data_IF_202702515091
#
_entry.id   IF_202702515091
#
_cell.length_a   1.000
_cell.length_b   1.000
_cell.length_c   1.000
_cell.angle_alpha   90.00
_cell.angle_beta   90.00
_cell.angle_gamma   90.00
#
_symmetry.space_group_name_H-M   'P 1'
#
loop_
_entity.id
_entity.type
_entity.pdbx_description
1 polymer ?
#
# COMPACT_ATOMS: atom_id res chain seq x y z
N UNK A 1 60.70 38.46 -1.32
CA UNK A 1 59.41 38.01 -1.44
C UNK A 1 59.90 36.36 -0.54
N UNK A 2 59.02 36.64 0.50
CA UNK A 2 59.15 34.93 0.95
C UNK A 2 57.91 34.15 0.88
N UNK A 3 58.32 32.66 0.08
CA UNK A 3 57.78 31.64 0.08
C UNK A 3 57.16 31.41 1.75
N UNK A 4 55.67 31.99 1.68
CA UNK A 4 54.91 31.55 2.78
C UNK A 4 54.81 29.81 2.41
N UNK A 5 55.12 29.21 3.48
CA UNK A 5 55.25 27.90 3.57
C UNK A 5 53.70 27.68 4.16
N UNK A 6 52.79 27.04 3.45
CA UNK A 6 51.65 26.38 4.01
C UNK A 6 51.64 25.34 5.34
N UNK A 7 50.77 25.92 6.10
CA UNK A 7 50.84 25.36 7.58
C UNK A 7 50.71 24.15 7.80
N UNK A 8 50.62 23.22 8.34
CA UNK A 8 50.40 21.89 8.76
C UNK A 8 48.61 22.07 8.62
N UNK A 9 48.20 21.13 8.16
CA UNK A 9 46.45 21.08 7.77
C UNK A 9 46.35 20.64 8.97
N UNK A 10 45.29 20.69 10.06
CA UNK A 10 44.99 20.30 10.96
C UNK A 10 44.29 18.70 10.17
N UNK A 11 44.73 17.35 10.66
CA UNK A 11 44.48 16.51 10.13
C UNK A 11 42.49 16.38 10.18
N UNK A 12 42.02 16.78 11.30
CA UNK A 12 40.43 16.97 10.83
C UNK A 12 40.07 17.94 9.87
N UNK A 13 40.81 19.20 9.42
CA UNK A 13 40.75 20.01 8.12
C UNK A 13 40.63 18.95 7.06
N UNK A 14 41.75 18.11 6.84
CA UNK A 14 42.03 17.31 6.15
C UNK A 14 41.32 16.47 5.79
N UNK A 15 40.38 15.52 6.55
CA UNK A 15 39.66 14.60 6.74
C UNK A 15 37.99 15.32 6.01
N UNK A 16 37.79 16.18 6.11
CA UNK A 16 36.22 17.03 6.14
C UNK A 16 36.79 18.08 4.37
N UNK A 17 37.52 18.22 4.64
CA UNK A 17 38.48 17.98 2.75
C UNK A 17 37.73 17.31 2.20
N UNK A 18 38.52 15.88 2.51
CA UNK A 18 37.89 14.73 1.40
C UNK A 18 36.46 14.68 1.75
N UNK A 19 35.93 14.56 3.13
CA UNK A 19 34.16 14.39 2.76
C UNK A 19 33.45 15.28 2.17
N UNK A 20 33.89 16.29 2.42
CA UNK A 20 33.18 17.39 1.44
C UNK A 20 33.61 17.29 -0.08
N UNK A 21 34.71 16.50 -0.35
CA UNK A 21 35.14 16.71 -1.82
C UNK A 21 33.82 15.36 -2.28
N UNK A 22 33.81 14.31 -1.28
CA UNK A 22 33.17 13.41 -1.94
C UNK A 22 32.20 13.41 -1.70
N UNK A 23 31.10 14.32 -1.08
CA UNK A 23 30.02 14.81 -0.74
C UNK A 23 28.97 15.75 -2.48
N UNK A 24 30.42 16.43 -3.34
CA UNK A 24 29.92 17.06 -3.84
C UNK A 24 30.20 16.58 -5.45
N UNK A 25 31.25 15.57 -5.64
CA UNK A 25 31.74 14.90 -7.39
C UNK A 25 30.78 13.95 -7.19
N UNK A 26 30.63 13.43 -8.34
CA UNK A 26 29.56 12.10 -8.27
C UNK A 26 30.24 11.33 -8.38
N UNK A 27 29.82 10.00 -7.92
CA UNK A 27 30.19 8.64 -7.49
C UNK A 27 31.03 7.82 -8.99
N UNK A 28 30.74 8.12 -10.03
CA UNK A 28 31.76 8.13 -11.39
C UNK A 28 32.77 8.57 -11.80
N UNK A 29 33.67 8.29 -11.83
CA UNK A 29 34.44 9.46 -13.18
C UNK A 29 35.72 9.58 -12.77
N UNK A 30 36.25 8.57 -11.69
CA UNK A 30 38.42 8.34 -11.90
C UNK A 30 38.36 7.06 -11.73
N UNK A 31 39.43 6.96 -13.33
CA UNK A 31 39.90 5.48 -13.23
C UNK A 31 41.50 5.14 -12.55
N UNK A 32 40.83 4.82 -11.21
CA UNK A 32 41.55 4.78 -10.19
C UNK A 32 42.47 3.37 -10.26
N UNK A 33 43.52 3.36 -9.97
CA UNK A 33 44.88 1.89 -10.05
C UNK A 33 44.58 1.31 -8.71
N UNK A 34 45.13 0.11 -9.18
CA UNK A 34 44.07 -0.83 -8.42
C UNK A 34 44.93 -1.11 -6.75
N UNK A 35 45.47 -0.33 -6.55
CA UNK A 35 46.49 -1.15 -5.53
C UNK A 35 46.42 0.34 -4.34
N UNK A 36 45.71 1.14 -4.28
CA UNK A 36 45.46 2.33 -2.17
C UNK A 36 44.25 2.62 -2.34
N UNK A 37 43.93 2.72 -0.99
CA UNK A 37 42.78 2.68 -0.12
C UNK A 37 42.41 4.30 -0.86
N UNK A 38 41.23 4.68 -0.98
CA UNK A 38 40.98 5.94 -1.68
C UNK A 38 41.37 6.72 -0.20
N UNK A 39 41.71 8.08 -0.81
CA UNK A 39 41.67 9.35 0.02
C UNK A 39 40.65 9.07 1.17
N UNK A 40 38.93 9.06 0.27
CA UNK A 40 38.20 9.11 1.08
C UNK A 40 38.07 7.75 2.34
N UNK A 41 38.57 6.77 2.21
CA UNK A 41 38.30 5.56 3.19
C UNK A 41 39.41 5.94 4.20
N UNK A 42 40.21 5.94 3.92
CA UNK A 42 41.36 6.83 4.94
C UNK A 42 41.37 7.89 5.83
N UNK A 43 40.40 9.24 4.87
CA UNK A 43 39.57 10.02 5.43
C UNK A 43 38.73 9.46 6.68
N UNK A 44 37.81 8.61 6.05
CA UNK A 44 36.96 8.69 7.25
C UNK A 44 37.21 7.41 8.33
N UNK A 45 38.08 6.23 8.04
CA UNK A 45 38.78 5.58 9.54
C UNK A 45 39.57 6.73 10.08
N UNK A 46 39.95 7.50 9.93
CA UNK A 46 40.94 8.62 10.62
C UNK A 46 39.95 9.02 10.99
N UNK A 47 38.73 10.02 11.05
CA UNK A 47 37.75 10.26 11.29
C UNK A 47 36.92 9.54 12.68
N UNK A 48 36.46 8.12 12.16
CA UNK A 48 36.25 7.17 12.88
C UNK A 48 37.05 7.13 14.35
N UNK A 49 38.46 6.97 13.98
CA UNK A 49 39.45 6.35 15.36
C UNK A 49 40.28 7.09 15.83
N UNK A 50 40.11 8.37 15.46
CA UNK A 50 41.17 9.49 15.88
C UNK A 50 40.37 10.87 16.27
N UNK A 51 39.55 11.30 14.91
CA UNK A 51 38.24 12.41 15.77
C UNK A 51 37.35 12.18 16.75
N UNK A 52 36.57 11.36 16.28
CA UNK A 52 35.50 10.71 16.89
C UNK A 52 34.85 10.48 18.19
N UNK A 53 36.02 9.76 17.60
CA UNK A 53 36.70 8.50 19.39
C UNK A 53 37.30 9.36 20.40
N UNK A 54 37.75 10.45 20.33
CA UNK A 54 38.71 11.58 20.79
C UNK A 54 37.66 12.45 21.79
N UNK A 55 37.98 12.75 23.52
CA UNK A 55 37.42 13.19 24.15
C UNK A 55 37.11 14.62 23.34
N UNK A 56 36.02 15.49 23.22
CA UNK A 56 35.10 16.39 22.67
C UNK A 56 35.15 16.28 21.34
N UNK A 57 35.62 15.41 20.92
CA UNK A 57 36.20 14.86 19.43
C UNK A 57 34.67 15.06 18.63
N UNK A 58 33.13 14.68 18.52
CA UNK A 58 32.68 15.01 18.18
C UNK A 58 32.05 16.08 18.32
N UNK A 59 32.17 16.97 19.16
CA UNK A 59 31.94 18.09 19.52
C UNK A 59 32.86 19.38 18.71
N UNK A 60 33.87 18.73 18.10
CA UNK A 60 34.83 19.37 17.56
C UNK A 60 34.60 19.43 15.80
N UNK A 61 33.88 17.87 15.61
CA UNK A 61 33.74 17.43 14.35
C UNK A 61 32.41 18.15 14.13
N UNK A 62 31.28 18.56 14.84
CA UNK A 62 30.42 19.16 14.72
C UNK A 62 30.27 20.47 14.33
N UNK A 63 31.29 21.43 15.23
CA UNK A 63 31.56 22.91 15.23
C UNK A 63 32.08 23.03 13.92
N UNK A 64 32.95 22.19 13.35
CA UNK A 64 33.68 22.53 12.19
C UNK A 64 32.58 21.97 11.02
N UNK A 65 31.16 22.01 10.90
CA UNK A 65 30.18 21.17 9.80
C UNK A 65 30.16 20.15 9.53
N UNK A 66 30.98 19.10 9.66
CA UNK A 66 30.97 17.84 9.58
C UNK A 66 29.75 17.22 8.83
N UNK A 67 28.91 16.99 9.84
CA UNK A 67 27.82 16.59 9.94
C UNK A 67 26.99 16.55 8.42
N UNK A 68 26.85 17.66 7.60
CA UNK A 68 26.29 17.87 6.40
C UNK A 68 27.01 17.29 5.33
N UNK A 69 28.49 16.92 5.06
CA UNK A 69 29.05 16.19 4.17
C UNK A 69 29.29 15.31 4.51
N UNK A 70 28.74 14.29 5.70
CA UNK A 70 28.89 12.98 5.54
C UNK A 70 27.11 12.77 5.59
N UNK A 71 26.14 13.14 5.72
CA UNK A 71 24.78 13.05 5.38
C UNK A 71 24.44 13.06 3.79
N UNK A 72 25.37 14.37 3.23
CA UNK A 72 25.54 14.15 1.91
C UNK A 72 25.68 13.06 1.49
N UNK A 73 27.03 12.01 1.51
CA UNK A 73 27.74 11.14 1.14
C UNK A 73 26.62 10.00 1.14
N UNK A 74 25.94 9.72 2.57
CA UNK A 74 24.98 9.04 2.69
C UNK A 74 23.87 8.81 1.61
N UNK A 75 23.32 9.90 1.65
CA UNK A 75 22.20 10.76 0.57
C UNK A 75 22.26 9.69 -0.46
N UNK A 76 23.49 10.39 -1.17
CA UNK A 76 24.10 9.44 -2.64
C UNK A 76 24.21 7.94 -2.30
N UNK A 77 24.55 7.55 -1.62
CA UNK A 77 24.68 5.76 -1.56
C UNK A 77 22.96 5.42 -1.57
N UNK A 78 22.45 5.89 -0.48
CA UNK A 78 20.81 5.47 -0.40
C UNK A 78 20.47 5.90 -2.20
N UNK A 79 20.71 6.75 -2.69
CA UNK A 79 20.38 6.80 -4.25
C UNK A 79 20.62 6.86 -5.35
N UNK A 80 21.49 5.63 -5.12
CA UNK A 80 22.66 5.46 -6.33
C UNK A 80 21.49 3.44 -6.03
N UNK A 81 20.96 2.98 -5.47
CA UNK A 81 20.31 1.87 -5.84
C UNK A 81 20.93 0.34 -5.54
N UNK A 82 20.50 -0.55 -5.26
CA UNK A 82 21.69 -2.19 -5.10
C UNK A 82 21.64 -2.29 -6.95
N UNK A 83 23.15 -1.92 -7.34
CA UNK A 83 23.74 -2.26 -8.57
C UNK A 83 22.57 -3.59 -9.30
N UNK A 84 22.30 -3.70 -10.52
CA UNK A 84 21.75 -4.79 -11.13
C UNK A 84 22.53 -6.25 -10.89
N UNK A 85 21.94 -7.00 -10.05
CA UNK A 85 22.58 -8.69 -9.88
C UNK A 85 23.10 -9.14 -11.58
N UNK A 86 24.61 -9.10 -11.97
CA UNK A 86 24.72 -9.86 -12.36
C UNK A 86 23.95 -11.00 -13.06
N UNK A 87 23.34 -11.39 -13.91
CA UNK A 87 22.95 -12.92 -13.66
C UNK A 87 24.21 -14.23 -13.99
N UNK A 88 23.78 -14.64 -13.16
CA UNK A 88 25.21 -15.73 -13.24
C UNK A 88 24.98 -16.49 -14.90
N UNK A 89 25.34 -16.45 -15.84
CA UNK A 89 25.48 -16.92 -16.91
C UNK A 89 24.72 -18.42 -16.23
N UNK A 90 23.81 -18.92 -17.50
CA UNK A 90 22.51 -19.66 -17.39
C UNK A 90 23.46 -21.25 -17.41
N UNK A 91 23.22 -21.74 -16.38
CA UNK A 91 22.92 -23.36 -16.85
C UNK A 91 21.77 -23.46 -17.38
N UNK A 92 22.02 -24.07 -18.83
CA UNK A 92 21.09 -24.81 -19.22
C UNK A 92 20.28 -25.66 -18.99
N UNK A 93 19.02 -26.22 -19.03
CA UNK A 93 18.84 -27.57 -18.59
C UNK A 93 19.33 -28.65 -19.45
N UNK A 94 20.02 -29.81 -18.92
CA UNK A 94 20.55 -30.65 -19.39
C UNK A 94 19.68 -32.02 -19.19
N UNK A 95 18.62 -32.69 -20.13
CA UNK A 95 17.73 -33.32 -20.67
C UNK A 95 18.11 -34.75 -19.65
N UNK A 96 17.37 -35.65 -18.94
CA UNK A 96 17.48 -36.76 -18.45
C UNK A 96 17.04 -37.76 -19.56
N UNK A 97 17.94 -38.78 -20.43
CA UNK A 97 17.70 -39.60 -21.13
C UNK A 97 18.84 -40.53 -19.93
N UNK A 98 18.73 -41.69 -19.82
CA UNK A 98 19.09 -42.74 -19.25
C UNK A 98 20.05 -43.44 -20.24
N UNK A 99 21.31 -43.80 -19.64
CA UNK A 99 21.82 -45.71 -19.72
C UNK A 99 23.38 -45.90 -18.68
N UNK A 100 23.35 -47.07 -18.19
CA UNK A 100 24.26 -47.53 -16.85
C UNK A 100 25.51 -47.80 -17.80
N UNK A 101 26.78 -47.53 -16.86
CA UNK A 101 27.35 -48.88 -17.01
C UNK A 101 28.86 -48.70 -16.42
N UNK A 102 29.29 -49.24 -14.94
CA UNK A 102 30.45 -49.94 -13.95
C UNK A 102 31.83 -49.14 -14.86
N UNK A 103 32.22 -49.21 -13.06
CA UNK A 103 33.61 -49.28 -13.39
C UNK A 103 34.71 -48.43 -12.76
N UNK A 104 35.88 -49.06 -11.73
CA UNK A 104 36.61 -47.71 -10.98
C UNK A 104 37.78 -47.21 -11.17
N UNK A 105 38.10 -46.00 -9.79
CA UNK A 105 39.16 -45.17 -9.90
C UNK A 105 40.57 -46.04 -10.20
N UNK A 106 42.00 -45.20 -10.02
CA UNK A 106 42.71 -44.18 -9.11
C UNK A 106 43.03 -42.60 -9.96
N UNK A 107 43.59 -41.88 -8.86
CA UNK A 107 44.31 -40.90 -9.58
C UNK A 107 45.77 -40.88 -9.07
N UNK A 108 46.78 -39.95 -9.86
CA UNK A 108 47.04 -39.42 -8.75
C UNK A 108 47.43 -38.26 -9.27
N UNK A 109 48.16 -36.72 -8.42
CA UNK A 109 49.08 -35.89 -8.64
C UNK A 109 48.39 -34.54 -8.36
N UNK A 110 49.33 -34.21 -7.46
CA UNK A 110 49.15 -32.45 -6.54
C UNK A 110 49.85 -31.43 -7.38
N UNK A 111 49.39 -30.18 -7.64
CA UNK A 111 49.94 -29.44 -7.44
C UNK A 111 49.12 -28.09 -6.40
N UNK A 112 50.21 -26.81 -5.86
CA UNK A 112 49.47 -25.97 -5.04
C UNK A 112 49.21 -24.92 -5.90
N UNK A 113 47.96 -24.60 -6.14
CA UNK A 113 47.82 -23.21 -6.32
C UNK A 113 48.06 -22.00 -5.49
N UNK A 114 48.84 -21.21 -5.35
CA UNK A 114 49.16 -20.08 -4.51
C UNK A 114 47.85 -18.80 -4.23
N UNK A 115 47.18 -19.10 -2.94
CA UNK A 115 46.20 -18.13 -2.50
C UNK A 115 46.73 -16.66 -3.26
N UNK A 116 46.50 -15.87 -4.20
CA UNK A 116 46.42 -14.43 -4.33
C UNK A 116 45.77 -14.06 -3.23
N UNK A 117 45.91 -12.73 -2.89
CA UNK A 117 45.39 -11.99 -1.75
C UNK A 117 44.30 -10.99 -2.92
N UNK A 118 42.68 -11.88 -2.56
CA UNK A 118 41.58 -11.34 -3.67
C UNK A 118 41.50 -9.40 -3.45
N UNK A 119 42.00 -9.06 -4.09
CA UNK A 119 41.24 -7.49 -3.74
C UNK A 119 39.58 -7.40 -3.85
N UNK A 120 39.47 -6.69 -3.22
CA UNK A 120 38.26 -6.64 -2.79
C UNK A 120 37.45 -6.01 -3.91
N UNK A 121 36.43 -6.19 -4.70
CA UNK A 121 35.62 -5.93 -5.86
C UNK A 121 35.09 -4.07 -5.83
N UNK A 122 35.45 -3.31 -6.97
CA UNK A 122 34.17 -2.24 -6.59
C UNK A 122 33.21 -2.69 -5.68
N UNK A 123 31.96 -3.35 -5.63
CA UNK A 123 31.46 -3.15 -4.95
C UNK A 123 31.58 -3.30 -3.23
N UNK A 124 32.70 -4.48 -2.89
CA UNK A 124 32.69 -4.26 -1.98
C UNK A 124 33.56 -3.13 -0.93
N UNK A 125 34.43 -2.13 -2.14
CA UNK A 125 35.00 -0.93 -1.70
C UNK A 125 33.95 -0.04 -1.21
N UNK A 126 33.03 0.01 -1.74
CA UNK A 126 31.66 0.75 -1.82
C UNK A 126 31.09 0.60 -0.41
N UNK A 127 30.88 -0.49 0.06
CA UNK A 127 30.25 -0.87 1.17
C UNK A 127 30.89 -0.59 2.65
N UNK A 128 32.89 -0.72 2.47
CA UNK A 128 33.09 -0.40 3.50
C UNK A 128 33.62 0.99 3.90
N UNK A 129 33.27 2.05 2.86
CA UNK A 129 33.18 3.21 3.10
C UNK A 129 31.83 3.75 3.69
N UNK A 130 30.52 3.45 3.38
CA UNK A 130 29.18 3.19 3.95
C UNK A 130 29.27 2.54 5.83
N UNK A 131 29.66 1.67 5.61
CA UNK A 131 29.62 1.09 6.42
C UNK A 131 30.67 2.39 7.94
N UNK A 132 31.68 2.50 6.98
CA UNK A 132 32.87 3.50 8.14
C UNK A 132 31.33 5.08 8.68
N UNK A 133 31.33 5.28 7.29
CA UNK A 133 30.32 6.62 7.17
C UNK A 133 28.94 6.61 8.15
N UNK A 134 28.41 5.30 8.78
CA UNK A 134 27.45 5.02 9.25
C UNK A 134 27.75 4.73 10.81
N UNK A 135 28.60 4.00 10.98
CA UNK A 135 29.77 3.93 12.20
C UNK A 135 30.34 5.46 12.72
N UNK A 136 30.35 6.56 12.32
CA UNK A 136 31.15 7.91 12.24
C UNK A 136 29.50 8.39 12.82
N UNK A 137 28.66 8.63 12.06
CA UNK A 137 27.35 8.76 12.65
C UNK A 137 27.11 8.57 13.29
N UNK A 138 26.55 7.12 13.59
CA UNK A 138 26.31 6.64 15.06
C UNK A 138 27.13 7.20 16.25
N UNK A 139 28.40 7.23 15.94
CA UNK A 139 29.06 7.81 17.48
C UNK A 139 28.80 8.89 17.13
N UNK A 140 28.58 10.33 16.23
CA UNK A 140 28.25 11.68 16.92
C UNK A 140 26.56 11.21 17.38
N UNK A 141 25.89 10.45 17.01
CA UNK A 141 24.59 10.24 17.08
C UNK A 141 24.63 9.66 18.98
N UNK A 142 25.38 9.69 19.63
CA UNK A 142 25.58 9.62 20.92
C UNK A 142 25.82 10.67 21.75
N UNK A 143 26.00 11.75 21.14
CA UNK A 143 25.82 13.26 21.55
C UNK A 143 24.42 13.91 21.57
N UNK A 144 23.89 14.56 22.44
CA UNK A 144 22.47 15.36 22.47
C UNK A 144 22.57 16.14 20.99
N UNK A 145 23.66 17.14 20.97
CA UNK A 145 23.35 17.92 20.43
C UNK A 145 23.80 17.74 18.89
N UNK A 146 24.38 16.71 18.61
CA UNK A 146 24.50 16.19 16.92
C UNK A 146 23.51 15.51 16.83
N UNK A 147 22.84 14.44 17.69
CA UNK A 147 21.68 14.16 17.15
C UNK A 147 21.23 14.81 16.41
N UNK A 148 20.08 15.97 17.48
CA UNK A 148 19.46 17.38 16.99
C UNK A 148 19.84 18.00 15.81
N UNK A 149 20.87 18.25 15.48
CA UNK A 149 21.61 18.49 14.44
C UNK A 149 20.63 17.39 12.90
N UNK A 150 21.12 16.36 13.44
CA UNK A 150 21.24 15.47 12.53
C UNK A 150 19.70 15.18 12.27
N UNK A 151 18.79 15.35 12.90
CA UNK A 151 17.69 15.32 12.73
C UNK A 151 17.07 16.68 12.15
N UNK A 152 17.33 17.83 12.42
CA UNK A 152 17.24 19.43 11.74
C UNK A 152 17.88 19.25 10.22
N UNK A 153 18.92 18.61 10.18
CA UNK A 153 19.89 18.21 8.69
C UNK A 153 18.80 17.48 7.93
N UNK A 154 17.92 16.86 8.42
CA UNK A 154 17.14 15.61 7.97
C UNK A 154 17.94 14.48 7.40
N UNK A 155 18.70 13.97 8.25
CA UNK A 155 19.36 12.92 8.16
C UNK A 155 19.05 11.27 8.65
N UNK A 156 17.46 11.33 9.16
CA UNK A 156 17.08 10.25 9.48
C UNK A 156 16.40 9.29 8.17
N UNK A 157 15.58 9.92 7.26
CA UNK A 157 15.21 9.37 6.35
C UNK A 157 16.53 8.46 5.59
N UNK A 158 17.73 9.17 4.64
CA UNK A 158 18.74 8.96 4.63
C UNK A 158 19.07 7.10 5.07
N UNK A 159 19.49 7.58 6.48
CA UNK A 159 20.15 6.47 7.56
C UNK A 159 18.82 5.41 7.24
N UNK A 160 17.71 5.52 7.66
CA UNK A 160 16.72 4.13 7.42
C UNK A 160 16.63 3.73 6.29
N UNK A 161 16.79 4.58 5.00
CA UNK A 161 16.99 4.15 3.45
C UNK A 161 17.94 2.92 3.37
N UNK A 162 19.44 3.60 3.61
CA UNK A 162 20.64 2.80 3.68
C UNK A 162 20.50 1.52 4.53
N UNK A 163 19.95 1.37 5.61
CA UNK A 163 19.25 0.42 6.85
C UNK A 163 19.12 -0.59 6.52
N UNK A 164 17.61 -0.33 5.96
CA UNK A 164 16.92 -1.05 5.05
C UNK A 164 17.13 -2.00 3.36
N UNK A 165 18.16 -0.67 2.76
CA UNK A 165 18.91 -1.68 1.85
C UNK A 165 20.15 -2.67 2.54
N UNK A 166 20.47 -2.49 3.41
CA UNK A 166 21.79 -3.23 4.22
C UNK A 166 20.88 -4.10 4.39
N UNK A 167 19.71 -4.70 5.00
CA UNK A 167 19.36 -5.25 5.18
C UNK A 167 18.24 -6.16 4.41
N UNK A 168 17.63 -5.51 3.42
CA UNK A 168 17.56 -6.65 1.92
C UNK A 168 18.65 -7.44 1.45
N UNK A 169 19.73 -6.51 1.49
CA UNK A 169 20.71 -7.75 1.01
C UNK A 169 20.87 -8.75 1.40
N UNK A 170 20.84 -8.45 2.58
CA UNK A 170 21.04 -10.17 3.80
C UNK A 170 20.16 -10.60 3.60
N UNK A 171 18.57 -10.18 3.90
CA UNK A 171 17.63 -10.94 3.72
C UNK A 171 17.39 -11.57 2.25
N UNK A 172 17.36 -11.00 1.52
CA UNK A 172 17.76 -11.68 -0.10
C UNK A 172 18.91 -12.70 -0.41
N UNK A 173 19.84 -12.87 0.38
CA UNK A 173 21.03 -13.76 0.50
C UNK A 173 20.61 -15.12 0.68
N UNK A 174 21.02 -16.74 -0.06
CA UNK A 174 20.94 -17.66 0.40
C UNK A 174 20.80 -18.10 1.85
N UNK A 175 21.19 -17.53 2.75
CA UNK A 175 21.52 -18.03 4.56
C UNK A 175 19.84 -16.96 4.76
N UNK A 176 19.78 -15.54 4.34
CA UNK A 176 18.94 -14.76 4.89
C UNK A 176 17.46 -15.21 4.39
N UNK A 177 17.07 -15.99 3.09
CA UNK A 177 15.99 -16.44 2.85
C UNK A 177 15.33 -17.59 3.49
N UNK A 178 16.40 -18.72 3.92
CA UNK A 178 16.53 -19.49 4.79
C UNK A 178 16.15 -19.68 6.46
N UNK A 179 17.30 -18.17 6.73
CA UNK A 179 16.34 -17.94 8.30
C UNK A 179 15.49 -17.44 8.06
N UNK A 180 14.58 -16.58 7.09
CA UNK A 180 12.97 -16.04 7.19
C UNK A 180 12.15 -17.30 6.71
N UNK A 181 12.39 -17.35 5.95
CA UNK A 181 11.72 -19.20 5.65
C UNK A 181 11.56 -20.29 7.20
N UNK A 182 12.34 -20.37 7.87
CA UNK A 182 12.45 -21.03 8.97
C UNK A 182 11.58 -20.30 10.07
N UNK A 183 12.10 -19.19 10.08
CA UNK A 183 11.05 -17.84 11.26
C UNK A 183 9.74 -17.92 10.68
N UNK A 184 9.17 -17.70 9.33
CA UNK A 184 7.92 -18.07 9.34
C UNK A 184 6.85 -19.34 9.78
N UNK A 185 7.85 -20.70 9.74
CA UNK A 185 7.27 -21.93 9.04
C UNK A 185 7.28 -22.42 10.43
N UNK A 186 8.69 -22.24 11.20
CA UNK A 186 8.67 -22.52 12.58
C UNK A 186 8.85 -21.60 14.13
N UNK A 187 9.23 -20.52 13.63
CA UNK A 187 9.20 -19.34 14.69
C UNK A 187 7.81 -19.37 15.68
N UNK A 188 7.99 -18.59 17.01
CA UNK A 188 6.87 -18.69 17.40
C UNK A 188 5.72 -17.53 16.95
N UNK A 189 4.32 -17.75 16.94
CA UNK A 189 3.67 -17.08 16.73
C UNK A 189 3.53 -15.44 16.65
N UNK A 190 4.17 -14.72 17.75
CA UNK A 190 4.81 -13.40 17.50
C UNK A 190 5.56 -13.30 16.49
N UNK A 191 7.18 -14.00 16.31
CA UNK A 191 7.99 -13.97 15.58
C UNK A 191 7.43 -14.27 14.15
N UNK A 192 6.51 -15.17 13.67
CA UNK A 192 5.52 -15.17 12.74
C UNK A 192 5.01 -14.04 12.00
N UNK A 193 4.04 -13.51 12.75
CA UNK A 193 3.32 -12.10 12.24
C UNK A 193 4.87 -10.90 12.45
N UNK A 194 5.60 -10.86 12.95
CA UNK A 194 6.77 -9.78 13.46
C UNK A 194 7.37 -9.89 11.98
N UNK A 195 7.47 -11.14 11.32
CA UNK A 195 8.47 -11.25 10.05
C UNK A 195 7.68 -10.76 8.86
N UNK A 196 6.56 -11.65 9.21
CA UNK A 196 5.19 -11.01 7.68
C UNK A 196 5.02 -9.57 7.43
N UNK A 197 5.03 -9.33 8.72
CA UNK A 197 4.92 -7.64 8.30
C UNK A 197 6.21 -6.76 8.50
N UNK A 198 6.98 -7.61 8.30
CA UNK A 198 8.62 -6.53 7.90
C UNK A 198 8.84 -7.28 6.65
N UNK A 199 8.17 -7.92 6.20
CA UNK A 199 8.51 -8.75 4.55
C UNK A 199 8.46 -7.69 3.72
N UNK A 200 7.57 -6.96 3.08
CA UNK A 200 7.35 -5.62 2.24
C UNK A 200 8.23 -4.78 2.01
N UNK A 201 8.89 -4.59 3.20
CA UNK A 201 9.97 -3.49 3.39
C UNK A 201 11.21 -4.01 2.86
N UNK A 202 11.69 -5.58 3.20
CA UNK A 202 13.01 -5.58 3.17
C UNK A 202 13.18 -6.92 1.89
N UNK A 203 12.10 -7.53 1.77
CA UNK A 203 12.00 -8.48 0.36
C UNK A 203 11.44 -7.24 -1.12
N UNK A 204 12.48 -7.11 -1.73
CA UNK A 204 11.77 -6.19 -3.10
C UNK A 204 11.92 -7.62 -4.23
N UNK A 205 12.50 -8.60 -4.16
CA UNK A 205 12.29 -9.70 -5.75
C UNK A 205 10.96 -10.23 -5.40
N UNK A 206 10.02 -10.24 -6.80
CA UNK A 206 8.69 -10.70 -6.92
C UNK A 206 9.01 -11.80 -6.56
N UNK A 207 10.09 -12.89 -6.84
CA UNK A 207 9.79 -14.14 -6.54
C UNK A 207 9.64 -14.46 -5.28
N UNK A 208 10.58 -13.79 -4.76
CA UNK A 208 10.66 -14.06 -2.90
C UNK A 208 9.46 -13.46 -2.21
N UNK A 209 8.93 -12.12 -2.02
CA UNK A 209 7.94 -12.02 -1.53
C UNK A 209 6.91 -12.74 -1.71
N UNK A 210 6.59 -13.23 -2.91
CA UNK A 210 5.16 -13.84 -3.46
C UNK A 210 5.85 -15.65 -2.59
N UNK A 211 6.36 -16.00 -2.58
CA UNK A 211 7.10 -17.46 -1.95
C UNK A 211 6.70 -17.27 -0.43
N UNK A 212 7.06 -15.83 0.28
CA UNK A 212 7.18 -15.95 1.66
C UNK A 212 5.91 -15.41 2.22
N UNK A 213 5.13 -14.50 1.53
CA UNK A 213 3.97 -13.76 1.74
C UNK A 213 2.62 -14.16 1.44
N UNK A 214 3.08 -14.95 0.13
CA UNK A 214 1.53 -16.09 -0.32
C UNK A 214 1.85 -17.40 -0.29
N UNK A 215 2.80 -18.01 -0.78
CA UNK A 215 3.05 -19.69 -0.65
C UNK A 215 3.27 -20.30 0.38
N UNK A 216 3.83 -19.62 1.32
CA UNK A 216 4.22 -19.75 2.56
C UNK A 216 3.26 -19.36 3.96
N UNK A 217 2.06 -18.34 2.92
CA UNK A 217 1.01 -17.99 3.95
C UNK A 217 1.44 -16.45 4.92
N UNK A 218 2.74 -15.84 4.73
CA UNK A 218 2.80 -15.18 5.44
C UNK A 218 1.70 -13.96 5.58
N UNK A 219 1.07 -13.68 4.65
CA UNK A 219 -0.04 -12.73 4.27
C UNK A 219 -1.21 -13.11 5.60
N UNK A 220 -1.43 -14.50 5.16
CA UNK A 220 -2.75 -14.78 5.95
C UNK A 220 -1.97 -14.49 7.45
N UNK A 221 -0.97 -15.25 8.09
CA UNK A 221 -0.89 -14.70 8.84
C UNK A 221 -0.94 -13.32 9.42
N UNK A 222 -0.78 -12.62 8.90
CA UNK A 222 -0.61 -10.74 8.89
C UNK A 222 -2.34 -10.22 9.57
N UNK A 223 -3.13 -11.13 8.07
CA UNK A 223 -4.81 -10.34 8.38
C UNK A 223 -5.16 -11.15 9.05
N UNK A 224 -4.93 -12.19 9.89
CA UNK A 224 -5.41 -12.99 10.73
C UNK A 224 -4.70 -12.64 12.22
N UNK A 225 -4.07 -12.00 12.20
CA UNK A 225 -3.12 -11.55 13.56
C UNK A 225 -4.14 -9.75 13.72
N UNK A 226 -4.64 -9.09 12.83
CA UNK A 226 -5.54 -7.90 12.71
C UNK A 226 -6.71 -8.38 13.38
N UNK A 227 -7.03 -9.57 13.06
CA UNK A 227 -8.65 -9.83 13.57
C UNK A 227 -8.37 -10.17 14.83
N UNK A 228 -7.39 -10.52 15.85
CA UNK A 228 -6.96 -10.84 17.13
C UNK A 228 -8.57 -9.84 17.60
N UNK A 229 -8.38 -10.20 19.21
CA UNK A 229 -9.42 -9.59 19.89
C UNK A 229 -8.40 -8.24 20.05
N UNK A 230 -8.33 -7.17 20.22
CA UNK A 230 -7.49 -6.01 20.85
C UNK A 230 -6.31 -5.79 20.36
N UNK A 231 -5.63 -5.83 19.16
CA UNK A 231 -4.56 -5.91 18.36
C UNK A 231 -3.71 -4.18 19.32
N UNK A 232 -2.51 -4.67 19.71
CA UNK A 232 -1.99 -3.43 19.74
C UNK A 232 -2.16 -2.19 18.73
N UNK A 233 -2.22 -0.62 19.27
CA UNK A 233 -2.47 0.23 18.58
C UNK A 233 -0.94 0.68 17.54
N UNK A 234 0.07 -0.12 18.38
CA UNK A 234 1.65 0.41 17.24
C UNK A 234 1.44 -0.67 16.28
N UNK A 235 0.89 -1.92 16.75
CA UNK A 235 0.88 -3.35 15.36
C UNK A 235 -0.23 -2.52 13.96
N UNK A 236 -1.41 -2.54 14.69
CA UNK A 236 -2.16 -1.91 13.67
C UNK A 236 -1.54 -0.66 12.41
N UNK A 237 -0.73 0.56 13.23
CA UNK A 237 0.04 1.32 12.28
C UNK A 237 1.09 0.34 11.54
N UNK A 238 2.36 -0.37 11.91
CA UNK A 238 2.75 -0.93 11.24
C UNK A 238 2.16 -2.14 9.96
N UNK A 239 1.19 -2.56 10.49
CA UNK A 239 -0.06 -3.41 9.52
C UNK A 239 0.09 -2.90 8.45
N UNK A 240 -0.84 -1.70 8.48
CA UNK A 240 -1.37 -0.59 7.95
C UNK A 240 -0.38 -0.30 6.34
N UNK A 241 0.94 0.32 6.82
CA UNK A 241 2.25 0.76 5.93
C UNK A 241 2.51 -0.95 5.22
N UNK A 242 2.25 -1.99 6.19
CA UNK A 242 3.03 -3.05 5.62
C UNK A 242 2.14 -3.92 4.43
N UNK A 243 1.22 -3.41 4.44
CA UNK A 243 -0.27 -3.78 3.76
C UNK A 243 0.07 -2.92 2.24
N UNK A 244 -0.19 -1.71 2.30
CA UNK A 244 0.28 -0.83 1.51
C UNK A 244 1.52 -0.78 1.19
N UNK A 245 2.59 -0.86 1.42
CA UNK A 245 3.74 -1.39 0.93
C UNK A 245 4.16 -2.95 -0.26
N UNK A 246 3.05 -3.39 0.74
CA UNK A 246 2.84 -5.07 -0.37
C UNK A 246 1.96 -4.51 -1.58
N UNK A 247 0.81 -3.80 -1.53
CA UNK A 247 0.07 -3.38 -2.67
C UNK A 247 1.05 -2.40 -3.44
N UNK A 248 1.93 -1.76 -3.36
CA UNK A 248 2.63 -1.51 -4.26
C UNK A 248 4.00 -2.35 -4.40
N UNK A 249 4.17 -3.35 -4.30
CA UNK A 249 4.56 -4.13 -4.68
C UNK A 249 4.10 -5.33 -5.95
N UNK A 250 3.15 -5.36 -5.61
CA UNK A 250 1.99 -6.44 -6.36
C UNK A 250 1.61 -5.46 -7.75
N UNK A 251 1.20 -4.53 -7.82
CA UNK A 251 0.39 -3.33 -8.53
C UNK A 251 1.74 -2.01 -8.65
N UNK A 252 2.65 -2.43 -8.99
CA UNK A 252 3.51 -1.47 -9.80
C UNK A 252 3.53 -0.25 -10.44
N UNK A 253 2.16 0.84 -10.24
CA UNK A 253 1.84 1.52 -10.59
C UNK A 253 3.13 2.67 -11.03
N UNK A 254 3.67 2.83 -12.28
CA UNK A 254 4.47 3.31 -12.88
C UNK A 254 4.82 4.92 -12.44
N UNK A 255 5.59 5.11 -11.66
CA UNK A 255 5.53 6.88 -11.07
C UNK A 255 4.36 7.43 -10.61
N UNK A 256 4.40 8.58 -9.52
CA UNK A 256 3.50 9.55 -9.59
C UNK A 256 3.27 10.52 -10.48
N UNK A 257 2.95 9.98 -11.80
CA UNK A 257 1.84 10.96 -12.82
C UNK A 257 0.97 11.39 -11.23
N UNK A 258 0.79 12.58 -11.06
CA UNK A 258 -0.60 13.02 -10.29
C UNK A 258 -1.54 12.49 -12.18
N UNK A 259 -1.94 11.34 -11.43
CA UNK A 259 -3.14 11.68 -12.64
C UNK A 259 -3.80 13.13 -12.30
N UNK A 260 -4.04 13.72 -13.79
CA UNK A 260 -4.66 15.24 -13.78
C UNK A 260 -5.72 14.71 -12.99
N UNK A 261 -6.11 15.47 -12.00
CA UNK A 261 -7.74 15.52 -11.44
C UNK A 261 -8.60 15.12 -12.18
N UNK A 262 -9.10 14.17 -12.32
CA UNK A 262 -10.03 14.59 -13.66
C UNK A 262 -10.94 15.99 -13.14
N UNK A 263 -11.24 16.86 -13.65
CA UNK A 263 -12.27 17.56 -13.39
C UNK A 263 -13.72 17.26 -12.90
N UNK A 264 -13.56 17.42 -12.08
CA UNK A 264 -15.32 16.84 -12.27
C UNK A 264 -15.87 17.25 -13.15
N UNK A 265 -15.68 16.77 -14.37
CA UNK A 265 -16.49 16.71 -15.08
C UNK A 265 -17.90 15.55 -14.37
N UNK A 266 -18.66 16.11 -13.62
CA UNK A 266 -20.00 15.75 -14.05
C UNK A 266 -20.32 15.70 -15.08
N UNK A 267 -20.24 14.23 -16.12
CA UNK A 267 -21.22 14.32 -16.98
C UNK A 267 -22.47 14.53 -16.64
N UNK A 268 -22.96 15.55 -17.39
CA UNK A 268 -24.23 16.15 -17.48
C UNK A 268 -25.39 15.18 -16.66
N UNK A 269 -26.02 15.22 -15.70
CA UNK A 269 -26.61 14.22 -15.20
C UNK A 269 -27.76 13.46 -16.04
N UNK A 270 -27.40 12.31 -16.50
CA UNK A 270 -28.35 11.56 -17.40
C UNK A 270 -29.71 12.32 -17.31
N UNK A 271 -30.49 12.52 -18.19
CA UNK A 271 -32.10 13.24 -18.28
C UNK A 271 -32.71 12.42 -17.29
N UNK A 272 -33.44 12.98 -16.35
CA UNK A 272 -34.34 12.31 -15.18
C UNK A 272 -35.73 11.49 -16.10
N UNK A 273 -35.96 10.38 -16.29
CA UNK A 273 -36.92 9.61 -16.74
C UNK A 273 -38.18 9.45 -16.07
N UNK A 274 -37.77 9.46 -14.76
CA UNK A 274 -38.93 9.73 -13.66
C UNK A 274 -39.56 11.10 -13.51
N UNK A 275 -38.96 11.88 -13.65
CA UNK A 275 -38.96 13.44 -13.03
C UNK A 275 -40.52 13.96 -14.10
N UNK A 276 -40.80 13.73 -15.19
CA UNK A 276 -41.89 13.80 -15.99
C UNK A 276 -43.40 13.51 -15.14
N UNK A 277 -43.33 12.00 -14.40
CA UNK A 277 -44.49 11.36 -13.99
C UNK A 277 -44.69 12.12 -12.44
N UNK A 278 -44.21 13.27 -11.78
CA UNK A 278 -44.14 13.72 -11.04
C UNK A 278 -45.33 15.53 -11.02
N UNK A 279 -45.27 15.86 -12.36
CA UNK A 279 -45.43 16.74 -12.50
C UNK A 279 -47.35 16.99 -12.33
N UNK A 280 -48.24 18.05 -12.67
CA UNK A 280 -49.27 18.09 -12.29
C UNK A 280 -50.08 17.48 -13.65
N UNK A 281 -49.20 17.57 -14.67
CA UNK A 281 -49.79 16.52 -15.64
C UNK A 281 -48.95 15.61 -16.02
N UNK A 282 -48.90 14.28 -15.52
CA UNK A 282 -47.75 13.41 -15.95
C UNK A 282 -48.34 13.17 -17.82
N UNK A 283 -47.26 12.91 -17.67
CA UNK A 283 -46.87 12.48 -19.47
C UNK A 283 -45.76 11.19 -19.44
N UNK A 284 -46.10 10.12 -19.46
CA UNK A 284 -47.43 9.14 -19.26
C UNK A 284 -48.23 9.27 -18.16
N UNK A 285 -49.48 9.28 -18.27
CA UNK A 285 -50.38 9.23 -16.88
C UNK A 285 -49.70 8.03 -15.96
N UNK A 286 -50.02 8.29 -14.78
CA UNK A 286 -48.75 6.91 -14.55
C UNK A 286 -50.61 5.91 -13.99
N UNK A 287 -50.74 4.81 -14.12
CA UNK A 287 -51.04 3.16 -14.09
C UNK A 287 -51.38 2.60 -12.78
N UNK A 288 -50.33 2.84 -12.00
CA UNK A 288 -50.29 2.50 -10.51
C UNK A 288 -49.48 3.52 -9.67
N UNK A 289 -49.96 3.59 -8.27
CA UNK A 289 -49.20 4.54 -7.37
C UNK A 289 -48.62 3.46 -6.08
N UNK A 290 -47.69 3.69 -5.66
CA UNK A 290 -46.79 2.89 -4.66
C UNK A 290 -47.56 4.33 -3.52
N UNK A 291 -47.51 3.41 -2.94
CA UNK A 291 -48.53 4.02 -1.14
C UNK A 291 -47.21 3.70 0.08
N UNK A 292 -46.80 4.41 0.47
CA UNK A 292 -45.28 4.51 1.73
C UNK A 292 -46.14 4.15 3.11
N UNK A 293 -45.74 3.85 3.78
CA UNK A 293 -46.22 3.57 5.53
C UNK A 293 -46.18 5.16 5.59
N UNK A 294 -45.57 6.06 5.37
CA UNK A 294 -45.77 7.88 5.70
C UNK A 294 -47.33 8.20 4.91
N UNK A 295 -47.94 7.20 4.26
CA UNK A 295 -48.91 8.31 3.48
C UNK A 295 -48.72 8.82 2.30
N UNK A 296 -47.38 8.65 1.57
CA UNK A 296 -46.99 9.52 0.46
C UNK A 296 -47.24 8.42 -0.60
N UNK A 297 -47.84 8.78 -1.89
CA UNK A 297 -48.22 8.02 -2.89
C UNK A 297 -47.25 8.29 -3.97
N UNK A 298 -46.89 7.65 -4.38
CA UNK A 298 -45.71 7.65 -5.50
C UNK A 298 -46.02 7.17 -6.91
N UNK A 299 -46.33 7.82 -8.10
CA UNK A 299 -46.69 7.44 -9.21
C UNK A 299 -45.53 6.80 -9.97
N UNK A 300 -45.98 5.66 -10.37
CA UNK A 300 -44.93 4.57 -11.15
C UNK A 300 -45.95 4.19 -12.18
N UNK A 301 -45.14 3.50 -13.12
CA UNK A 301 -45.69 2.58 -14.49
C UNK A 301 -45.31 1.16 -14.08
N UNK A 302 -46.45 0.34 -14.56
CA UNK A 302 -46.59 -0.84 -14.06
C UNK A 302 -45.79 -1.73 -15.21
N UNK A 303 -45.72 -1.40 -16.45
CA UNK A 303 -44.78 -1.72 -17.17
C UNK A 303 -43.11 -1.61 -16.92
N UNK A 304 -42.77 -0.48 -16.62
CA UNK A 304 -41.33 0.05 -16.27
C UNK A 304 -41.38 -0.71 -15.25
N UNK A 305 -41.67 -0.85 -13.98
CA UNK A 305 -41.34 -1.58 -12.93
C UNK A 305 -41.27 -2.82 -13.21
N UNK A 306 -42.22 -3.60 -13.48
CA UNK A 306 -41.68 -5.43 -13.91
C UNK A 306 -41.02 -5.53 -14.91
N UNK A 307 -40.57 -4.70 -15.76
CA UNK A 307 -39.40 -4.60 -16.95
C UNK A 307 -38.03 -4.39 -15.82
N UNK A 308 -37.62 -3.41 -15.68
CA UNK A 308 -36.51 -3.13 -14.34
C UNK A 308 -36.61 -4.14 -13.15
N UNK A 309 -36.92 -4.97 -12.73
CA UNK A 309 -36.75 -5.68 -11.58
C UNK A 309 -37.83 -7.34 -11.59
N UNK A 310 -37.12 -8.67 -11.44
CA UNK A 310 -37.83 -9.68 -11.62
C UNK A 310 -38.95 -9.39 -9.80
N UNK A 311 -38.75 -8.96 -8.97
CA UNK A 311 -39.51 -8.86 -7.72
C UNK A 311 -40.93 -8.17 -8.14
N UNK A 312 -40.96 -6.50 -8.98
CA UNK A 312 -42.11 -6.00 -8.95
C UNK A 312 -42.80 -6.53 -10.40
N UNK A 313 -42.22 -7.62 -11.23
CA UNK A 313 -41.97 -8.44 -12.50
C UNK A 313 -43.51 -9.54 -11.52
N UNK A 314 -43.20 -10.18 -10.57
CA UNK A 314 -43.49 -10.80 -9.73
C UNK A 314 -44.77 -10.33 -9.39
N UNK A 315 -44.88 -9.28 -8.58
CA UNK A 315 -45.91 -8.81 -7.62
C UNK A 315 -46.60 -8.48 -8.98
N UNK A 316 -46.45 -7.09 -9.89
CA UNK A 316 -47.36 -6.29 -10.51
C UNK A 316 -48.26 -7.13 -11.69
N UNK A 317 -47.25 -8.04 -12.72
CA UNK A 317 -47.58 -8.98 -13.53
C UNK A 317 -47.82 -10.14 -12.88
N UNK A 318 -47.75 -11.00 -12.48
CA UNK A 318 -48.05 -12.60 -11.60
C UNK A 318 -49.70 -12.67 -10.94
N UNK A 319 -49.53 -13.46 -10.50
CA UNK A 319 -51.17 -13.73 -9.69
C UNK A 319 -50.99 -13.80 -8.50
N UNK A 320 -50.54 -12.05 -7.72
CA UNK A 320 -50.65 -11.50 -6.58
C UNK A 320 -52.03 -10.50 -6.69
N UNK A 321 -52.46 -9.75 -5.69
CA UNK A 321 -54.07 -9.33 -5.67
C UNK A 321 -53.45 -7.85 -5.84
N UNK A 322 -52.29 -7.73 -5.74
CA UNK A 322 -51.27 -6.25 -6.35
C UNK A 322 -51.36 -6.34 -7.60
N UNK A 323 -51.54 -7.24 -8.34
CA UNK A 323 -51.64 -7.09 -10.16
C UNK A 323 -52.76 -6.33 -10.69
N UNK A 324 -54.04 -6.55 -9.40
CA UNK A 324 -55.58 -5.78 -9.77
C UNK A 324 -55.62 -4.83 -8.90
N UNK A 325 -54.23 -4.39 -8.10
CA UNK A 325 -54.50 -2.64 -7.54
C UNK A 325 -53.66 -1.64 -8.03
N UNK A 326 -54.81 -0.51 -8.15
CA UNK A 326 -53.97 0.80 -8.60
C UNK A 326 -53.21 1.65 -7.69
N UNK A 327 -53.38 1.00 -6.17
CA UNK A 327 -52.30 1.43 -5.04
C UNK A 327 -52.17 0.31 -4.54
N UNK A 328 -50.19 0.31 -4.76
CA UNK A 328 -49.80 -0.87 -3.99
C UNK A 328 -48.75 -0.29 -3.02
N UNK A 329 -49.12 -1.40 -1.50
CA UNK A 329 -48.41 -0.63 -0.38
C UNK A 329 -46.67 -1.24 -0.72
N UNK A 330 -46.14 -0.18 -0.70
CA UNK A 330 -44.25 -0.52 0.28
C UNK A 330 -44.13 -0.34 1.32
N UNK A 331 -43.75 -1.30 1.88
CA UNK A 331 -43.47 -1.48 3.81
C UNK A 331 -41.70 -0.98 4.04
N UNK A 332 -41.94 -0.39 4.74
CA UNK A 332 -40.62 -0.32 5.93
C UNK A 332 -39.70 0.40 4.65
N UNK A 333 -40.21 1.86 4.42
CA UNK A 333 -39.40 2.28 3.23
C UNK A 333 -39.71 3.72 2.98
N UNK A 334 -39.15 4.82 3.74
CA UNK A 334 -38.73 6.09 3.70
C UNK A 334 -39.01 6.96 2.69
N UNK A 335 -39.38 7.78 2.40
CA UNK A 335 -39.60 8.87 1.64
C UNK A 335 -38.20 9.00 0.80
N UNK A 336 -37.28 9.21 1.37
CA UNK A 336 -35.90 9.25 0.45
C UNK A 336 -35.26 8.12 0.35
N UNK A 337 -35.24 7.44 0.81
CA UNK A 337 -35.45 5.61 0.30
C UNK A 337 -35.75 5.29 -0.78
N UNK A 338 -37.31 5.91 -1.03
CA UNK A 338 -38.08 5.23 -1.91
C UNK A 338 -37.75 6.07 -3.65
N UNK A 339 -36.96 7.26 -3.48
CA UNK A 339 -36.48 7.84 -4.30
C UNK A 339 -35.98 7.36 -5.93
N UNK A 340 -34.49 7.03 -5.00
CA UNK A 340 -34.18 6.05 -5.75
C UNK A 340 -34.30 5.07 -6.54
N UNK A 341 -35.35 4.17 -5.75
CA UNK A 341 -35.73 2.81 -6.48
C UNK A 341 -36.89 3.54 -7.25
N UNK A 342 -37.36 4.21 -7.82
CA UNK A 342 -38.48 4.82 -8.49
C UNK A 342 -37.74 5.39 -9.91
N UNK A 343 -36.55 6.21 -9.10
CA UNK A 343 -36.07 6.86 -10.55
C UNK A 343 -35.25 5.45 -10.95
N UNK A 344 -34.89 4.23 -10.78
CA UNK A 344 -34.04 3.41 -11.50
C UNK A 344 -35.08 2.17 -11.59
N UNK A 345 -36.40 2.35 -11.38
CA UNK A 345 -37.18 1.37 -12.34
C UNK A 345 -37.90 2.16 -13.80
N UNK A 346 -38.07 3.11 -13.62
CA UNK A 346 -38.38 4.53 -14.49
C UNK A 346 -37.02 4.30 -15.64
N UNK A 347 -35.74 3.92 -15.67
CA UNK A 347 -34.55 3.82 -16.06
C UNK A 347 -33.74 4.78 -15.88
N UNK A 348 -33.77 5.38 -15.17
CA UNK A 348 -32.81 6.45 -14.93
C UNK A 348 -31.24 5.77 -14.06
N UNK A 349 -30.41 6.62 -14.85
CA UNK A 349 -29.45 6.11 -14.52
C UNK A 349 -28.10 7.25 -14.00
N UNK A 350 -27.55 7.60 -13.11
CA UNK A 350 -26.93 8.60 -12.51
C UNK A 350 -27.73 9.71 -12.41
N UNK A 351 -29.09 10.10 -12.64
CA UNK A 351 -29.79 11.04 -12.29
C UNK A 351 -29.67 11.80 -11.01
N UNK A 352 -28.56 11.41 -10.03
CA UNK A 352 -28.41 11.81 -8.91
C UNK A 352 -29.48 11.48 -7.54
N UNK A 353 -30.52 10.74 -7.71
CA UNK A 353 -31.23 9.88 -7.01
C UNK A 353 -30.58 9.16 -6.25
N UNK A 354 -29.76 8.56 -6.34
CA UNK A 354 -29.15 7.94 -5.59
C UNK A 354 -27.93 8.68 -4.56
N UNK A 355 -27.73 10.33 -4.56
CA UNK A 355 -26.97 10.71 -3.55
C UNK A 355 -28.20 11.47 -2.73
N UNK A 356 -29.35 11.27 -2.84
CA UNK A 356 -30.25 12.02 -1.97
C UNK A 356 -30.65 11.44 -0.70
N UNK A 357 -30.45 9.89 -0.10
CA UNK A 357 -30.55 9.51 0.99
C UNK A 357 -29.44 9.74 1.68
N UNK A 358 -28.37 9.81 0.77
CA UNK A 358 -26.49 9.73 1.51
C UNK A 358 -26.32 11.02 2.21
N UNK A 359 -26.18 10.73 3.77
CA UNK A 359 -26.16 11.52 5.02
C UNK A 359 -24.62 12.69 4.52
N UNK A 360 -24.42 13.50 4.81
CA UNK A 360 -23.23 14.29 4.88
C UNK A 360 -22.05 13.27 6.06
N UNK A 361 -20.82 13.75 5.22
CA UNK A 361 -19.55 13.42 6.24
C UNK A 361 -20.20 13.42 7.80
N UNK A 362 -19.42 12.96 8.65
CA UNK A 362 -19.96 12.93 10.16
C UNK A 362 -21.37 12.48 10.78
N UNK A 363 -22.38 12.71 9.94
CA UNK A 363 -23.64 11.69 10.19
C UNK A 363 -23.59 10.47 10.36
N UNK A 364 -23.99 9.46 11.21
CA UNK A 364 -24.28 8.14 11.45
C UNK A 364 -24.77 7.43 9.99
N UNK A 365 -24.13 6.39 9.02
CA UNK A 365 -24.88 5.90 8.37
C UNK A 365 -25.76 4.78 8.39
N UNK A 366 -25.32 3.65 9.57
CA UNK A 366 -26.09 2.81 10.27
C UNK A 366 -27.66 3.86 10.67
N UNK A 367 -28.43 2.76 10.39
CA UNK A 367 -29.93 3.88 10.88
C UNK A 367 -30.40 4.76 9.85
N UNK A 368 -29.86 4.71 8.38
CA UNK A 368 -29.72 6.41 7.87
C UNK A 368 -30.91 5.32 6.42
N UNK A 369 -31.70 6.65 6.02
CA UNK A 369 -31.99 6.65 4.82
C UNK A 369 -30.85 5.96 3.65
N UNK A 370 -29.96 6.34 3.64
CA UNK A 370 -28.79 5.19 2.58
C UNK A 370 -28.72 3.77 3.20
N UNK A 371 -28.93 3.29 3.90
CA UNK A 371 -28.34 2.29 4.85
C UNK A 371 -30.38 1.09 4.03
N UNK A 372 -31.34 2.04 4.85
CA UNK A 372 -32.36 1.68 3.89
C UNK A 372 -33.26 1.46 2.61
N UNK A 373 -31.99 2.54 1.83
CA UNK A 373 -32.25 2.48 -0.20
C UNK A 373 -31.29 1.29 -0.66
N UNK A 374 -30.00 0.95 0.25
CA UNK A 374 -29.09 -0.35 -0.14
C UNK A 374 -30.02 -1.20 -0.06
N UNK A 375 -30.80 -1.80 1.55
CA UNK A 375 -31.72 -3.01 1.84
C UNK A 375 -32.73 -3.05 1.23
N UNK A 376 -33.35 -2.03 0.65
CA UNK A 376 -34.78 -1.76 -0.01
C UNK A 376 -33.97 -2.22 -1.81
N UNK A 377 -32.85 -1.75 -2.14
CA UNK A 377 -32.35 -2.03 -3.36
C UNK A 377 -32.36 -3.62 -3.56
N UNK A 378 -31.89 -4.73 -2.43
CA UNK A 378 -31.63 -5.90 -2.54
C UNK A 378 -32.50 -6.59 -2.34
N UNK A 379 -33.37 -6.15 -1.23
CA UNK A 379 -35.09 -6.77 -1.08
C UNK A 379 -36.13 -6.80 -2.47
N UNK A 380 -35.40 -5.45 -3.59
CA UNK A 380 -36.25 -5.70 -4.88
C UNK A 380 -35.63 -5.58 -5.92
N UNK A 381 -34.18 -6.60 -5.33
CA UNK A 381 -33.74 -7.18 -6.34
C UNK A 381 -33.37 -6.69 -7.68
N UNK A 382 -32.43 -5.02 -7.22
CA UNK A 382 -31.85 -3.73 -8.36
C UNK A 382 -30.59 -3.73 -7.92
N UNK A 383 -29.80 -4.90 -8.67
CA UNK A 383 -28.19 -5.07 -8.33
C UNK A 383 -27.51 -3.74 -9.18
N UNK A 384 -28.28 -3.40 -10.26
CA UNK A 384 -27.80 -1.76 -10.83
C UNK A 384 -27.71 -0.65 -9.77
N UNK A 385 -28.99 -0.83 -8.98
CA UNK A 385 -29.00 0.30 -8.13
C UNK A 385 -28.42 0.13 -6.74
N UNK A 386 -28.12 -1.13 -6.03
CA UNK A 386 -27.19 -1.34 -5.10
C UNK A 386 -25.72 -0.23 -5.87
N UNK A 387 -25.31 -1.02 -6.74
CA UNK A 387 -24.27 -0.34 -7.21
C UNK A 387 -24.05 1.00 -7.19
N UNK A 388 -24.91 1.64 -7.89
CA UNK A 388 -24.73 3.20 -7.68
C UNK A 388 -25.03 3.74 -6.58
N UNK A 389 -25.61 3.26 -5.17
CA UNK A 389 -26.14 3.82 -4.31
C UNK A 389 -24.88 3.60 -3.33
N UNK A 390 -23.94 2.74 -3.31
CA UNK A 390 -22.66 1.89 -3.24
C UNK A 390 -21.65 3.04 -3.37
N UNK A 391 -21.32 3.25 -4.78
CA UNK A 391 -20.63 4.28 -5.35
C UNK A 391 -21.20 5.51 -4.82
N UNK A 392 -22.17 6.26 -4.50
CA UNK A 392 -22.95 7.44 -3.86
C UNK A 392 -22.23 7.52 -2.46
N UNK A 393 -22.17 6.50 -1.73
CA UNK A 393 -21.76 6.28 -0.17
C UNK A 393 -20.43 6.60 -0.54
N UNK A 394 -19.76 5.45 -1.47
CA UNK A 394 -17.77 5.55 -1.51
C UNK A 394 -17.48 7.01 -2.17
N UNK A 395 -18.31 7.98 -2.78
CA UNK A 395 -17.99 9.18 -3.11
C UNK A 395 -18.05 10.30 -2.09
N UNK A 396 -19.37 10.17 -1.55
CA UNK A 396 -19.18 11.24 -0.27
C UNK A 396 -18.07 10.78 1.08
N UNK A 397 -18.53 9.45 1.86
CA UNK A 397 -17.83 9.37 2.54
C UNK A 397 -16.20 9.17 2.43
N UNK A 398 -15.79 8.23 1.49
CA UNK A 398 -14.19 7.52 1.36
C UNK A 398 -13.84 8.38 -0.28
N UNK A 399 -14.41 9.80 -0.51
CA UNK A 399 -13.41 10.68 -1.42
C UNK A 399 -12.10 11.69 -0.76
N UNK A 400 -11.66 11.93 -1.06
CA UNK A 400 -10.63 12.97 -0.73
C UNK A 400 -10.53 13.49 0.33
N UNK A 401 -11.73 14.33 0.25
CA UNK A 401 -11.96 15.34 1.37
C UNK A 401 -12.75 14.26 2.55
N UNK A 402 -12.80 12.73 2.89
CA UNK A 402 -13.40 11.70 3.32
C UNK A 402 -11.71 11.77 4.44
N UNK A 403 -12.38 11.43 5.83
CA UNK A 403 -11.64 11.00 6.90
C UNK A 403 -11.37 9.99 7.09
N UNK A 404 -10.36 9.54 7.75
CA UNK A 404 -10.32 7.95 8.19
C UNK A 404 -11.50 7.12 9.24
N UNK A 405 -11.92 8.31 9.97
CA UNK A 405 -13.48 7.71 11.09
C UNK A 405 -14.65 7.52 9.25
N UNK A 406 -14.77 7.66 8.39
CA UNK A 406 -15.93 7.49 8.11
C UNK A 406 -15.80 5.86 7.37
N UNK A 407 -14.57 5.41 7.44
CA UNK A 407 -14.10 4.19 6.74
C UNK A 407 -14.36 3.37 7.66
N UNK A 408 -14.69 3.16 9.05
CA UNK A 408 -15.49 2.16 9.97
C UNK A 408 -16.93 1.98 9.55
N UNK A 409 -17.46 3.32 9.03
CA UNK A 409 -18.82 3.49 9.25
C UNK A 409 -19.38 3.03 7.90
N UNK A 410 -18.84 3.61 7.36
CA UNK A 410 -18.78 2.40 5.75
C UNK A 410 -18.85 1.33 5.83
N UNK A 411 -18.00 0.74 6.38
CA UNK A 411 -17.62 -0.73 6.22
C UNK A 411 -18.87 -1.34 7.35
N UNK A 412 -19.52 -0.69 8.23
CA UNK A 412 -20.53 -2.16 8.91
C UNK A 412 -21.56 -1.72 8.18
N UNK A 413 -21.80 -0.96 6.83
CA UNK A 413 -23.56 -0.95 6.11
C UNK A 413 -22.64 -2.50 5.76
N UNK A 414 -22.15 -3.88 5.79
CA UNK A 414 -22.12 -4.72 5.44
C UNK A 414 -22.01 -5.51 4.09
N UNK A 415 -21.49 -4.11 3.21
CA UNK A 415 -21.92 -4.43 1.93
C UNK A 415 -20.25 -4.83 0.89
N UNK A 416 -19.78 -5.67 0.17
CA UNK A 416 -18.80 -6.44 -0.50
C UNK A 416 -18.07 -5.12 -1.23
N UNK A 417 -19.05 -4.42 -2.24
CA UNK A 417 -18.43 -3.78 -2.68
C UNK A 417 -18.10 -2.19 -2.05
N UNK A 418 -18.40 -2.06 -0.66
CA UNK A 418 -18.21 -0.84 -0.18
C UNK A 418 -17.07 -1.81 1.10
N UNK A 419 -16.98 -2.55 1.65
CA UNK A 419 -15.61 -3.03 2.14
C UNK A 419 -14.30 -3.19 1.20
N UNK A 420 -14.86 -3.38 -0.06
CA UNK A 420 -13.16 -3.45 -1.12
C UNK A 420 -13.04 -1.55 -1.22
N UNK A 421 -14.08 -0.94 -1.40
CA UNK A 421 -13.65 0.79 -1.35
C UNK A 421 -12.98 1.10 0.19
N UNK A 422 -13.52 0.46 1.11
CA UNK A 422 -12.52 1.23 2.37
C UNK A 422 -11.45 0.46 2.77
N UNK A 423 -10.97 -0.85 1.98
CA UNK A 423 -9.40 -1.55 1.79
C UNK A 423 -9.15 -0.54 0.99
N UNK A 424 -9.58 -0.44 -0.11
CA UNK A 424 -8.94 0.69 -1.42
C UNK A 424 -8.63 2.12 -0.97
N UNK A 425 -9.49 2.66 0.04
CA UNK A 425 -9.08 3.86 0.23
C UNK A 425 -8.05 3.80 1.67
N UNK A 426 -7.96 2.58 2.19
CA UNK A 426 -7.11 2.92 3.45
C UNK A 426 -5.34 2.50 3.07
N UNK A 427 -5.24 1.16 2.05
CA UNK A 427 -4.50 0.63 1.62
C UNK A 427 -3.62 2.07 0.42
N UNK A 428 -4.68 2.73 0.08
CA UNK A 428 -4.19 3.99 -1.03
C UNK A 428 -2.64 4.37 -0.92
N UNK A 429 -2.36 4.82 -1.94
CA UNK A 429 -0.99 5.85 -2.40
C UNK A 429 -1.41 6.90 -1.64
N UNK A 430 -2.42 7.67 -1.38
CA UNK A 430 -2.71 9.29 -1.53
C UNK A 430 -2.87 9.17 0.39
N UNK A 431 -2.46 8.01 1.03
CA UNK A 431 -2.97 8.11 2.54
C UNK A 431 -1.81 8.03 3.53
N UNK A 432 -1.40 9.74 4.19
CA UNK A 432 -0.16 9.28 5.44
C UNK A 432 -0.34 7.81 5.78
N UNK A 433 1.02 7.54 6.62
CA UNK A 433 0.89 6.25 7.30
C UNK A 433 0.00 6.51 8.54
N UNK A 434 -0.84 8.02 9.30
CA UNK A 434 -1.31 7.90 10.25
C UNK A 434 -2.82 7.90 9.59
N UNK A 435 -2.96 8.70 8.45
CA UNK A 435 -4.46 8.25 8.20
C UNK A 435 -4.64 6.79 8.08
N UNK A 436 -3.81 6.43 7.74
CA UNK A 436 -3.78 4.94 6.87
C UNK A 436 -4.08 3.58 8.28
N UNK A 437 -3.40 4.22 9.36
CA UNK A 437 -4.02 3.41 10.64
C UNK A 437 -4.56 3.78 11.47
N UNK A 438 -5.39 4.84 11.51
CA UNK A 438 -6.46 5.34 12.02
C UNK A 438 -7.91 4.77 10.93
N UNK A 439 -7.68 4.59 9.99
CA UNK A 439 -8.69 3.54 8.81
C UNK A 439 -8.80 2.25 9.26
N UNK A 440 -7.60 1.25 9.46
CA UNK A 440 -7.37 0.20 9.86
C UNK A 440 -8.10 -0.05 11.15
N UNK A 441 -7.69 0.87 11.97
CA UNK A 441 -8.09 0.54 13.76
C UNK A 441 -9.86 0.59 13.51
N UNK A 442 -10.79 1.52 12.66
CA UNK A 442 -12.13 1.81 11.99
C UNK A 442 -12.35 0.91 11.71
N UNK A 443 -11.66 -0.12 10.71
CA UNK A 443 -11.84 -1.75 10.27
C UNK A 443 -12.39 -2.48 10.68
N UNK A 444 -11.03 -2.55 11.43
CA UNK A 444 -10.85 -3.71 12.82
C UNK A 444 -12.15 -3.86 13.78
N UNK A 445 -12.40 -2.24 14.25
CA UNK A 445 -13.27 -2.22 15.32
C UNK A 445 -14.26 -2.48 14.58
N UNK A 446 -14.82 -2.05 13.09
CA UNK A 446 -16.25 -2.20 12.89
C UNK A 446 -16.18 -3.91 12.13
N UNK A 447 -15.50 -4.37 11.80
CA UNK A 447 -15.62 -6.08 11.72
C UNK A 447 -16.11 -7.00 13.02
N UNK A 448 -15.47 -6.32 14.23
CA UNK A 448 -15.89 -7.41 15.67
C UNK A 448 -15.60 -8.87 15.03
N UNK A 449 -16.18 -9.53 15.84
CA UNK A 449 -15.95 -10.94 15.61
C UNK A 449 -16.05 -11.51 14.36
N UNK A 450 -16.84 -10.65 13.02
CA UNK A 450 -16.96 -11.44 11.89
C UNK A 450 -15.76 -10.84 11.06
N UNK A 451 -14.71 -11.09 11.13
CA UNK A 451 -13.42 -10.55 9.88
C UNK A 451 -12.79 -11.48 9.09
N UNK A 452 -14.10 -11.89 8.36
CA UNK A 452 -14.55 -12.79 6.78
C UNK A 452 -14.08 -11.15 5.93
N UNK A 453 -15.28 -10.96 5.90
CA UNK A 453 -15.52 -9.48 4.68
C UNK A 453 -13.95 -8.10 4.77
N UNK A 454 -13.86 -8.41 6.26
CA UNK A 454 -12.15 -7.64 6.23
C UNK A 454 -11.23 -8.19 5.49
N UNK A 455 -10.65 -9.28 5.64
CA UNK A 455 -10.09 -10.46 5.65
C UNK A 455 -9.61 -10.16 4.01
N UNK A 456 -11.28 -10.69 3.23
CA UNK A 456 -10.98 -11.15 1.86
C UNK A 456 -10.92 -9.09 1.29
N UNK A 457 -11.80 -8.66 1.21
CA UNK A 457 -11.67 -6.83 1.35
C UNK A 457 -10.00 -6.37 1.04
N UNK A 458 -9.28 -6.92 2.07
CA UNK A 458 -8.04 -6.19 1.92
C UNK A 458 -7.08 -7.28 1.36
N UNK A 459 -7.36 -9.05 0.94
CA UNK A 459 -6.64 -9.56 0.49
C UNK A 459 -7.36 -9.51 -0.98
N UNK A 460 -8.39 -9.20 -1.63
CA UNK A 460 -8.50 -8.84 -3.13
C UNK A 460 -8.02 -7.32 -3.04
N UNK A 461 -7.45 -6.00 -2.49
CA UNK A 461 -6.98 -4.64 -2.81
C UNK A 461 -5.46 -4.90 -2.77
N UNK A 462 -4.68 -5.72 -1.71
CA UNK A 462 -3.35 -6.19 -2.21
C UNK A 462 -3.18 -7.54 -3.34
N UNK A 463 -3.84 -7.99 -3.54
CA UNK A 463 -3.40 -8.87 -5.02
C UNK A 463 -4.22 -7.98 -5.98
N UNK A 464 -4.79 -6.81 -6.25
CA UNK A 464 -4.80 -6.79 -7.16
C UNK A 464 -6.15 -7.22 -8.09
N UNK A 465 -7.10 -8.07 -7.44
CA UNK A 465 -7.88 -8.82 -7.84
C UNK A 465 -9.10 -8.09 -7.68
N UNK A 466 -9.13 -7.04 -9.26
CA UNK A 466 -10.65 -5.96 -8.84
C UNK A 466 -11.91 -7.11 -8.81
N UNK A 467 -12.68 -6.68 -7.76
CA UNK A 467 -13.94 -6.66 -7.16
C UNK A 467 -15.04 -6.38 -8.17
N UNK A 468 -14.81 -6.79 -9.55
CA UNK A 468 -15.92 -6.15 -10.06
C UNK A 468 -16.10 -7.44 -11.07
N UNK A 469 -17.62 -7.94 -11.14
CA UNK A 469 -18.07 -8.94 -12.06
C UNK A 469 -18.21 -8.83 -13.32
N UNK A 470 -16.88 -8.92 -14.11
CA UNK A 470 -17.15 -9.58 -15.25
C UNK A 470 -17.78 -10.88 -15.37
N UNK A 471 -18.86 -10.93 -15.46
CA UNK A 471 -19.58 -12.42 -15.87
C UNK A 471 -18.92 -12.84 -17.28
N UNK A 472 -19.12 -14.19 -17.26
CA UNK A 472 -18.47 -14.99 -18.77
C UNK A 472 -19.08 -13.82 -19.85
N UNK A 473 -18.57 -13.01 -20.52
CA UNK A 473 -18.62 -12.82 -22.00
C UNK A 473 -18.99 -14.25 -22.69
N UNK A 474 -20.58 -14.49 -22.62
CA UNK A 474 -20.90 -15.27 -23.69
C UNK A 474 -20.46 -14.83 -24.88
N UNK A 475 -19.63 -15.06 -25.57
CA UNK A 475 -19.72 -15.49 -27.30
C UNK A 475 -20.55 -16.50 -27.62
N UNK A 476 -21.79 -15.74 -27.89
CA UNK A 476 -22.47 -16.62 -29.33
C UNK A 476 -23.21 -15.07 -29.78
#
# INVERSE_FOLDING_TARGET
MAAAKSTPTDSLSFCLAQLTAAAGEGLGGRKDTATSETPLGRALLALRTRHVKAAGGIERFRARGGLRPLLALLRRAAAAGPAPSQAGAGSAPSSVESAASSGPAPSPGSAPSAASPATPSPPARLRKTLDLALSILANCCTEGACRAEVRRLGGILPLGEMLLQNLTVQAESPFGVGALTHLLLSGSPEDRVACALTLPFICRKPSLWRRLLLDQGGLRLLLSALTRPAPHPLFLFFAADSLSCLQGLVSPTGSPAILPAIPLDLDPPSPCLYEPLLGPAPMPAPDLHFLLDSGLRLPAQRAASATASPFFRALLAGSFAEAQMDLVPLRGLSPSAAWPILHHLHGCRGCGAALGPVPPPGQPLLGSEAEEALEAAGRFLLPGLEEELEEAVGRIHLGPQGGPESVGEVFRLGRPRLAAHCARWTLGPGQCPRKRALALVGLVEAAGEEAGPLTEALLAVVMGVESGGKGPSLDC
#
